data_IF_914693194678
#
_entry.id   IF_914693194678
#
_cell.length_a   1.000
_cell.length_b   1.000
_cell.length_c   1.000
_cell.angle_alpha   90.00
_cell.angle_beta   90.00
_cell.angle_gamma   90.00
#
_symmetry.space_group_name_H-M   'P 1'
#
loop_
_entity.id
_entity.type
_entity.pdbx_description
1 polymer ?
#
# COMPACT_ATOMS: atom_id res chain seq x y z
N UNK A 1 -15.01 30.90 20.67
CA UNK A 1 -13.92 30.15 21.37
C UNK A 1 -14.51 29.00 20.67
N UNK A 2 -13.76 28.66 19.21
CA UNK A 2 -14.29 27.58 18.21
C UNK A 2 -13.20 26.56 19.08
N UNK A 3 -13.76 25.22 19.97
CA UNK A 3 -12.57 24.61 20.30
C UNK A 3 -12.53 23.78 19.27
N UNK A 4 -11.37 23.63 18.27
CA UNK A 4 -10.66 22.99 16.84
C UNK A 4 -9.71 21.85 18.28
N UNK A 5 -10.81 21.23 18.97
CA UNK A 5 -9.90 20.14 19.60
C UNK A 5 -10.34 19.20 18.21
N UNK A 6 -9.38 19.10 17.40
CA UNK A 6 -9.51 17.66 16.29
C UNK A 6 -8.53 16.56 17.11
N UNK A 7 -10.00 15.97 17.47
CA UNK A 7 -9.82 14.36 18.11
C UNK A 7 -8.57 13.64 16.62
N UNK A 8 -7.99 13.78 17.05
CA UNK A 8 -7.19 12.55 16.38
C UNK A 8 -7.69 10.88 16.80
N UNK A 9 -8.69 10.80 16.31
CA UNK A 9 -9.13 9.07 16.64
C UNK A 9 -7.91 8.47 16.37
N UNK A 10 -7.62 8.04 17.25
CA UNK A 10 -6.82 7.01 17.26
C UNK A 10 -7.04 5.82 16.99
N UNK A 11 -6.60 5.22 15.61
CA UNK A 11 -6.74 4.17 14.93
C UNK A 11 -6.64 3.03 16.10
N UNK A 12 -7.98 2.25 16.84
CA UNK A 12 -7.96 1.26 17.55
C UNK A 12 -7.79 0.19 16.26
N UNK A 13 -7.59 -1.25 17.21
CA UNK A 13 -6.97 -2.25 16.39
C UNK A 13 -8.15 -2.92 16.43
N UNK A 14 -9.42 -2.82 16.01
CA UNK A 14 -11.03 -3.47 15.60
C UNK A 14 -11.31 -2.23 14.72
N UNK A 15 -11.13 -1.12 14.56
CA UNK A 15 -11.11 -0.63 13.11
C UNK A 15 -9.90 -0.83 11.74
N UNK A 16 -8.62 -1.05 12.62
CA UNK A 16 -8.21 -1.53 11.64
C UNK A 16 -8.24 -2.70 10.91
N UNK A 17 -8.95 -3.75 11.89
CA UNK A 17 -8.89 -5.00 11.37
C UNK A 17 -10.26 -4.90 10.19
N UNK A 18 -11.18 -4.20 10.87
CA UNK A 18 -12.92 -4.05 9.78
C UNK A 18 -12.14 -3.01 8.17
N UNK A 19 -11.23 -2.47 8.31
CA UNK A 19 -11.12 -1.13 6.63
C UNK A 19 -9.56 -2.57 6.41
N UNK A 20 -9.12 -3.73 7.10
CA UNK A 20 -8.51 -4.29 6.52
C UNK A 20 -9.30 -5.79 5.79
N UNK A 21 -10.18 -5.85 6.66
CA UNK A 21 -10.96 -7.01 5.94
C UNK A 21 -11.71 -6.20 4.35
N UNK A 22 -12.35 -4.93 4.66
CA UNK A 22 -13.01 -4.38 3.79
C UNK A 22 -12.14 -4.41 2.37
N UNK A 23 -10.59 -4.32 2.34
CA UNK A 23 -10.15 -4.17 1.36
C UNK A 23 -9.05 -5.01 0.99
N UNK A 24 -9.01 -6.64 1.85
CA UNK A 24 -8.22 -8.00 1.73
C UNK A 24 -7.90 -7.75 0.43
N UNK A 25 -9.21 -8.15 -0.56
CA UNK A 25 -9.25 -9.12 -1.91
C UNK A 25 -8.20 -8.25 -2.97
N UNK A 26 -8.68 -6.50 -3.20
CA UNK A 26 -8.32 -5.81 -3.86
C UNK A 26 -6.47 -5.64 -3.45
N UNK A 27 -6.34 -5.51 -2.02
CA UNK A 27 -4.69 -5.75 -1.60
C UNK A 27 -4.15 -7.00 -1.88
N UNK A 28 -4.91 -7.89 -2.18
CA UNK A 28 -4.38 -9.11 -2.44
C UNK A 28 -3.94 -9.34 -3.62
N UNK A 29 -4.99 -9.02 -4.16
CA UNK A 29 -4.65 -9.26 -5.98
C UNK A 29 -3.77 -8.19 -6.88
N UNK A 30 -3.59 -6.73 -5.91
CA UNK A 30 -2.14 -5.59 -6.18
C UNK A 30 -1.05 -6.29 -5.92
N UNK A 31 -1.12 -6.70 -4.40
CA UNK A 31 0.21 -7.72 -3.87
C UNK A 31 0.87 -8.27 -5.01
N UNK A 32 0.22 -9.97 -5.26
CA UNK A 32 0.63 -10.49 -6.46
C UNK A 32 0.76 -10.43 -7.39
N UNK A 33 0.29 -9.23 -8.07
CA UNK A 33 0.62 -8.52 -9.19
C UNK A 33 2.01 -7.66 -9.10
N UNK A 34 2.26 -6.99 -7.84
CA UNK A 34 3.34 -6.23 -8.10
C UNK A 34 4.70 -6.96 -7.92
N UNK A 35 4.51 -8.41 -7.13
CA UNK A 35 5.56 -9.12 -6.47
C UNK A 35 5.82 -9.86 -8.40
N UNK A 36 4.82 -10.42 -9.33
CA UNK A 36 5.90 -10.79 -10.70
C UNK A 36 6.15 -9.69 -10.98
N UNK A 37 5.84 -8.45 -11.23
CA UNK A 37 6.38 -7.20 -11.97
C UNK A 37 8.00 -6.92 -11.48
N UNK A 38 7.99 -7.37 -10.08
CA UNK A 38 9.26 -6.94 -8.93
C UNK A 38 10.46 -7.98 -9.75
N UNK A 39 9.42 -9.38 -9.60
CA UNK A 39 10.51 -10.48 -10.29
C UNK A 39 11.06 -10.24 -11.63
N UNK A 40 10.36 -9.77 -12.34
CA UNK A 40 10.88 -9.35 -13.94
C UNK A 40 10.91 -8.00 -13.83
N UNK A 41 11.58 -7.06 -13.01
CA UNK A 41 12.00 -5.87 -13.46
C UNK A 41 13.40 -5.65 -13.90
N UNK A 42 14.38 -6.15 -14.10
CA UNK A 42 15.04 -5.96 -15.19
C UNK A 42 15.05 -6.46 -16.52
N UNK A 43 13.37 -6.72 -17.01
CA UNK A 43 13.07 -7.01 -18.12
C UNK A 43 12.71 -5.91 -19.08
N UNK A 44 12.25 -4.93 -18.42
CA UNK A 44 11.45 -3.48 -18.58
C UNK A 44 12.75 -3.10 -19.12
N UNK A 45 12.34 -1.76 -20.49
CA UNK A 45 13.31 -1.15 -20.96
C UNK A 45 13.39 0.08 -20.35
N UNK A 46 12.58 0.40 -19.68
CA UNK A 46 12.89 1.84 -18.32
C UNK A 46 11.82 1.72 -17.21
N UNK A 47 12.60 2.85 -16.55
CA UNK A 47 12.24 2.48 -15.23
C UNK A 47 10.03 3.55 -15.34
N UNK A 48 9.97 3.99 -16.87
CA UNK A 48 8.50 4.51 -16.47
C UNK A 48 7.91 3.56 -17.22
N UNK A 49 8.68 2.03 -17.94
CA UNK A 49 7.73 0.74 -18.18
C UNK A 49 7.44 0.03 -17.07
N UNK A 50 8.22 -0.03 -16.38
CA UNK A 50 7.76 -1.14 -15.08
C UNK A 50 6.98 0.25 -13.73
N UNK A 51 6.98 1.44 -14.16
CA UNK A 51 6.16 2.09 -13.57
C UNK A 51 4.64 1.79 -13.82
N UNK A 52 4.61 2.07 -15.39
CA UNK A 52 3.24 1.78 -16.12
C UNK A 52 2.82 0.27 -15.90
N UNK A 53 3.45 -1.02 -15.73
CA UNK A 53 3.09 -2.29 -15.81
C UNK A 53 2.60 -2.33 -14.20
N UNK A 54 3.35 -1.72 -13.32
CA UNK A 54 3.17 -1.88 -12.13
C UNK A 54 1.67 -1.50 -11.86
N UNK A 55 1.57 -0.07 -11.84
CA UNK A 55 0.67 -0.02 -11.54
C UNK A 55 -0.57 -0.34 -12.75
N UNK A 56 -0.38 -0.67 -14.00
CA UNK A 56 -1.88 -1.02 -14.89
C UNK A 56 -3.16 -1.51 -14.03
N UNK A 57 -3.42 -2.39 -13.02
CA UNK A 57 -4.24 -3.02 -12.64
C UNK A 57 -4.95 -1.84 -11.42
N UNK A 58 -4.10 -0.91 -10.52
CA UNK A 58 -4.93 -0.44 -10.08
C UNK A 58 -5.00 1.26 -10.78
N UNK A 59 -4.91 1.09 -11.48
CA UNK A 59 -5.30 2.69 -12.49
C UNK A 59 -7.12 2.94 -12.69
N UNK A 60 -7.44 2.22 -12.51
CA UNK A 60 -9.14 1.69 -13.35
C UNK A 60 -10.12 1.75 -11.98
N UNK A 61 -9.26 1.27 -10.76
CA UNK A 61 -9.85 0.17 -10.23
C UNK A 61 -10.54 1.68 -9.00
N UNK A 62 -11.73 1.62 -8.74
CA UNK A 62 -12.76 2.49 -8.48
C UNK A 62 -12.98 2.33 -6.97
N UNK A 63 -12.09 3.84 -6.30
CA UNK A 63 -12.06 3.41 -5.00
C UNK A 63 -10.62 3.63 -4.30
N UNK A 64 -9.45 3.59 -5.19
CA UNK A 64 -8.36 3.24 -5.15
C UNK A 64 -7.55 4.81 -5.86
N UNK A 65 -7.11 5.68 -4.87
CA UNK A 65 -7.08 7.16 -5.27
C UNK A 65 -5.44 7.58 -5.31
N UNK A 66 -4.35 6.10 -4.85
CA UNK A 66 -3.05 6.38 -4.20
C UNK A 66 -2.84 4.84 -4.42
N UNK A 67 -1.19 4.63 -5.11
CA UNK A 67 -0.55 2.88 -4.94
C UNK A 67 0.90 3.15 -4.76
N UNK A 68 1.56 2.81 -4.15
CA UNK A 68 2.97 2.32 -3.99
C UNK A 68 3.32 1.37 -3.98
N UNK A 69 4.90 1.36 -4.33
CA UNK A 69 5.53 -0.25 -4.41
C UNK A 69 6.93 -0.08 -3.91
N UNK A 70 7.64 -0.36 -2.58
CA UNK A 70 8.93 -0.19 -2.78
C UNK A 70 9.62 -1.78 -2.83
N UNK A 71 11.49 -1.44 -3.09
CA UNK A 71 11.04 -2.79 -2.67
C UNK A 71 12.50 -2.68 -2.03
N UNK A 72 12.75 -3.00 -0.74
CA UNK A 72 13.83 -2.98 -0.21
C UNK A 72 14.92 -4.44 -0.14
N UNK A 73 16.05 -4.30 0.27
CA UNK A 73 17.40 -5.12 -0.47
C UNK A 73 18.03 -5.19 -1.01
N UNK A 74 18.81 -6.38 -1.77
CA UNK A 74 19.35 -5.83 -2.99
C UNK A 74 18.67 -5.09 -4.79
N UNK A 75 19.28 -4.07 -4.45
CA UNK A 75 18.84 -2.95 -5.65
C UNK A 75 17.79 -2.81 -5.39
N UNK A 76 17.75 -1.49 -4.44
CA UNK A 76 16.08 -0.87 -3.70
C UNK A 76 15.73 0.25 -4.65
N UNK A 77 14.55 0.12 -5.13
CA UNK A 77 13.65 1.62 -5.78
C UNK A 77 12.56 1.28 -5.13
N UNK A 78 11.92 2.65 -5.18
CA UNK A 78 10.56 3.04 -4.95
C UNK A 78 9.55 3.52 -5.97
N UNK A 79 8.66 2.82 -6.28
CA UNK A 79 7.46 3.77 -7.02
C UNK A 79 6.14 3.93 -6.73
N UNK A 80 5.59 5.15 -7.11
CA UNK A 80 4.25 5.62 -7.29
C UNK A 80 3.83 6.18 -8.00
N UNK A 81 2.16 5.56 -7.82
CA UNK A 81 1.57 6.10 -9.27
C UNK A 81 1.24 7.73 -9.22
N UNK A 82 1.18 8.67 -8.60
CA UNK A 82 1.20 9.97 -8.73
C UNK A 82 2.83 10.31 -7.90
N UNK A 83 3.34 10.50 -8.41
CA UNK A 83 4.91 10.96 -7.92
C UNK A 83 4.91 12.39 -7.33
N UNK A 84 3.80 13.02 -6.76
CA UNK A 84 3.83 14.48 -6.05
C UNK A 84 3.36 13.76 -4.56
N UNK A 85 2.37 12.38 -4.43
CA UNK A 85 2.22 12.14 -3.44
C UNK A 85 3.05 10.99 -2.50
N UNK A 86 4.34 11.71 -1.42
CA UNK A 86 5.27 10.84 -1.20
C UNK A 86 3.59 9.70 -0.49
N UNK A 87 3.71 8.64 -0.03
CA UNK A 87 3.38 7.92 1.39
C UNK A 87 3.59 8.72 2.40
N UNK A 88 2.82 9.49 2.96
CA UNK A 88 2.94 10.32 4.44
C UNK A 88 3.81 9.38 5.28
N UNK A 89 5.15 10.08 5.32
CA UNK A 89 6.18 9.32 5.89
C UNK A 89 6.06 8.75 7.76
N UNK A 90 5.11 9.76 8.06
CA UNK A 90 4.93 9.98 9.71
C UNK A 90 3.55 9.53 10.07
N UNK A 91 2.97 8.57 8.87
CA UNK A 91 1.61 7.70 9.96
C UNK A 91 1.83 6.67 10.35
N UNK A 92 1.07 6.76 11.45
CA UNK A 92 0.58 5.55 12.45
C UNK A 92 0.01 4.71 12.21
N UNK A 93 0.85 3.54 11.90
CA UNK A 93 0.34 2.45 11.14
C UNK A 93 -0.22 1.66 12.48
N UNK A 94 -0.98 0.66 12.44
CA UNK A 94 -1.45 -0.34 13.18
C UNK A 94 -1.55 -1.69 12.62
N UNK A 95 -1.28 -2.51 12.67
CA UNK A 95 -1.05 -3.88 12.82
C UNK A 95 -2.25 -4.86 12.52
N UNK A 96 -3.15 -5.17 11.58
CA UNK A 96 -4.17 -5.56 11.72
C UNK A 96 -4.04 -7.10 10.90
N UNK A 97 -4.88 -8.51 11.77
CA UNK A 97 -4.36 -9.40 11.20
C UNK A 97 -5.30 -10.28 10.83
N UNK A 98 -5.78 -10.65 9.69
CA UNK A 98 -7.06 -11.79 8.81
C UNK A 98 -6.48 -13.01 9.32
N UNK A 99 -7.38 -13.55 9.92
CA UNK A 99 -7.56 -15.18 9.59
C UNK A 99 -6.38 -15.92 9.98
N UNK A 100 -5.18 -15.43 10.45
CA UNK A 100 -3.82 -16.17 11.02
C UNK A 100 -2.80 -16.02 10.43
N UNK A 101 -2.64 -15.30 9.33
CA UNK A 101 -1.42 -15.32 8.59
C UNK A 101 -1.13 -14.19 7.47
N UNK A 102 -2.29 -13.57 7.23
CA UNK A 102 -1.96 -11.76 6.56
C UNK A 102 -2.20 -10.88 7.61
N UNK A 103 -1.04 -10.45 7.33
CA UNK A 103 -0.64 -9.18 8.53
C UNK A 103 -0.66 -8.07 7.29
N UNK A 104 -2.06 -7.04 7.33
CA UNK A 104 -1.82 -5.61 7.09
C UNK A 104 -1.51 -4.71 7.66
N UNK A 105 -1.01 -3.76 7.37
CA UNK A 105 -0.43 -2.49 7.99
C UNK A 105 -1.87 -1.54 7.63
N UNK A 106 -3.16 -1.00 8.37
CA UNK A 106 -3.79 0.51 8.02
C UNK A 106 -3.27 1.56 8.78
N UNK A 107 -3.40 2.41 8.24
CA UNK A 107 -3.35 3.94 8.76
C UNK A 107 -4.63 4.62 8.29
N UNK A 108 -4.74 5.83 9.36
CA UNK A 108 -6.17 6.75 8.64
C UNK A 108 -5.67 7.59 8.63
N UNK A 109 -5.64 8.73 7.53
CA UNK A 109 -6.01 10.22 7.47
C UNK A 109 -6.91 11.27 7.32
N UNK A 110 -7.61 11.90 7.99
CA UNK A 110 -8.89 12.34 7.67
C UNK A 110 -9.96 11.50 7.02
N UNK A 111 -10.23 11.53 5.81
CA UNK A 111 -11.27 10.29 5.32
C UNK A 111 -10.47 9.24 4.63
N UNK A 112 -9.00 9.36 4.39
CA UNK A 112 -8.16 8.12 3.25
C UNK A 112 -7.24 7.08 4.34
N UNK A 113 -7.68 5.91 3.54
CA UNK A 113 -7.86 4.53 3.86
C UNK A 113 -6.18 4.22 3.59
N UNK A 114 -5.58 4.20 4.60
CA UNK A 114 -4.34 3.29 3.74
C UNK A 114 -4.09 1.76 4.35
N UNK A 115 -3.60 0.62 3.56
CA UNK A 115 -3.57 -0.61 3.34
C UNK A 115 -2.74 -0.68 3.23
N UNK A 116 -1.44 -1.72 3.50
CA UNK A 116 0.09 -2.01 3.23
C UNK A 116 0.24 -3.05 3.48
N UNK A 117 0.50 -4.08 2.37
CA UNK A 117 1.12 -5.47 2.75
C UNK A 117 2.48 -5.59 2.59
N UNK A 118 3.37 -6.32 3.29
CA UNK A 118 4.96 -7.00 2.36
C UNK A 118 4.71 -7.81 2.61
N UNK A 119 5.69 -8.51 1.96
CA UNK A 119 5.67 -9.80 1.46
C UNK A 119 7.74 -10.10 0.83
N UNK A 120 8.03 -11.07 1.30
CA UNK A 120 9.20 -11.31 0.35
C UNK A 120 9.48 -11.54 -1.08
N UNK A 121 10.34 -11.29 -1.90
CA UNK A 121 10.43 -11.76 -3.18
C UNK A 121 11.22 -12.77 -3.14
N UNK A 122 11.02 -13.96 -4.50
CA UNK A 122 12.07 -15.17 -4.11
C UNK A 122 13.89 -14.49 -4.32
N UNK A 123 14.05 -13.33 -4.41
CA UNK A 123 15.49 -12.80 -4.20
C UNK A 123 16.07 -12.54 -2.54
N UNK A 124 15.07 -12.60 -1.93
CA UNK A 124 15.36 -12.30 -0.74
C UNK A 124 14.67 -10.81 -0.19
N UNK A 125 14.42 -9.96 -1.36
CA UNK A 125 14.02 -8.69 -1.18
C UNK A 125 12.83 -8.84 -0.65
N UNK A 126 12.52 -7.34 0.28
CA UNK A 126 11.42 -7.22 1.02
C UNK A 126 10.59 -6.54 0.00
N UNK A 127 8.93 -6.59 -0.82
CA UNK A 127 8.34 -6.19 -1.51
C UNK A 127 7.25 -4.90 0.06
N UNK A 128 6.67 -3.89 -0.29
CA UNK A 128 6.16 -3.54 0.35
C UNK A 128 5.35 -2.70 -0.47
N UNK A 129 3.64 -2.92 -0.33
CA UNK A 129 2.61 -2.80 -1.70
C UNK A 129 1.84 -1.65 -0.34
N UNK A 130 1.81 -0.27 -0.78
CA UNK A 130 0.88 0.30 -0.07
C UNK A 130 -0.40 0.74 -0.74
N UNK A 131 -1.79 1.18 -0.96
CA UNK A 131 -2.87 1.30 -1.44
C UNK A 131 -3.51 2.26 -0.72
N UNK A 132 -4.02 3.08 -1.10
CA UNK A 132 -4.79 4.03 -0.58
C UNK A 132 -6.47 4.57 -0.86
N UNK A 133 -7.36 4.09 0.11
CA UNK A 133 -8.52 4.36 -0.46
C UNK A 133 -9.48 5.96 -0.20
N UNK A 134 -10.37 6.13 -0.27
CA UNK A 134 -11.32 7.13 -0.42
C UNK A 134 -13.13 6.29 -0.15
N UNK A 135 -13.32 6.98 1.24
CA UNK A 135 -14.65 5.89 1.72
C UNK A 135 -15.76 6.00 0.52
#
# INVERSE_FOLDING_TARGET
MLSCTGERDELDAERAVEIAREHAEEMDAFERWARRVAAADTTFPSRAALEEATFAPVRREEGVVGAWVERDGPDPWSLAMRRRDAVPGDLEWRRARLGGLEEYEVAVVGARRYVRARSETTGGAMLIVTLAFEP
#
